data_IF_047480763389
#
_entry.id   IF_047480763389
#
_cell.length_a   1.000
_cell.length_b   1.000
_cell.length_c   1.000
_cell.angle_alpha   90.00
_cell.angle_beta   90.00
_cell.angle_gamma   90.00
#
_symmetry.space_group_name_H-M   'P 1'
#
loop_
_entity.id
_entity.type
_entity.pdbx_description
1 polymer ?
#
# COMPACT_ATOMS: atom_id res chain seq x y z
N UNK A 1 60.12 13.15 -7.78
CA UNK A 1 59.91 12.80 -6.08
C UNK A 1 58.04 13.40 -6.18
N UNK A 2 57.78 12.55 -6.50
CA UNK A 2 56.28 12.41 -5.80
C UNK A 2 56.41 12.74 -4.60
N UNK A 3 55.77 12.94 -3.49
CA UNK A 3 55.55 13.28 -2.11
C UNK A 3 54.60 11.38 -2.07
N UNK A 4 55.58 10.61 -1.75
CA UNK A 4 54.59 9.39 -0.79
C UNK A 4 54.99 10.06 0.36
N UNK A 5 53.77 10.95 0.96
CA UNK A 5 53.02 10.94 2.62
C UNK A 5 52.47 9.53 2.35
N UNK A 6 53.14 8.48 3.30
CA UNK A 6 52.91 7.25 3.81
C UNK A 6 52.03 7.80 5.01
N UNK A 7 50.59 7.81 4.92
CA UNK A 7 49.43 7.87 5.95
C UNK A 7 49.49 6.46 6.10
N UNK A 8 50.57 5.76 6.74
CA UNK A 8 50.14 4.56 7.84
C UNK A 8 48.63 4.80 7.94
N UNK A 9 47.93 3.83 7.87
CA UNK A 9 46.47 3.59 8.03
C UNK A 9 46.54 2.79 9.39
N UNK A 10 47.36 3.42 10.21
CA UNK A 10 47.17 2.55 12.23
C UNK A 10 45.53 2.59 11.83
N UNK A 11 44.70 1.06 11.51
CA UNK A 11 43.05 0.83 11.87
C UNK A 11 43.27 0.85 13.56
N UNK A 12 42.22 1.30 14.03
CA UNK A 12 42.01 1.11 15.77
C UNK A 12 41.88 -0.11 15.62
N UNK A 13 42.32 -0.29 17.36
CA UNK A 13 41.98 -1.81 17.66
C UNK A 13 40.31 -1.79 17.73
N UNK A 14 39.49 -1.13 17.80
CA UNK A 14 38.04 -1.63 17.21
C UNK A 14 37.62 -1.91 15.34
N UNK A 15 38.66 -0.80 14.68
CA UNK A 15 38.66 -1.16 13.01
C UNK A 15 39.31 -2.67 12.84
N UNK A 16 40.13 -3.15 13.69
CA UNK A 16 40.84 -4.19 13.33
C UNK A 16 39.95 -5.24 13.85
N UNK A 17 39.59 -5.19 14.99
CA UNK A 17 38.82 -6.21 15.54
C UNK A 17 37.74 -6.53 14.78
N UNK A 18 37.01 -5.28 14.32
CA UNK A 18 35.51 -5.35 13.03
C UNK A 18 35.95 -5.74 11.81
N UNK A 19 37.29 -5.75 11.43
CA UNK A 19 37.36 -6.69 10.04
C UNK A 19 38.13 -7.83 10.31
N UNK A 20 38.62 -8.25 11.62
CA UNK A 20 38.28 -9.79 11.66
C UNK A 20 37.07 -10.42 11.85
N UNK A 21 36.10 -9.76 12.70
CA UNK A 21 34.80 -10.46 12.76
C UNK A 21 34.18 -11.10 11.02
N UNK A 22 34.23 -9.37 9.94
CA UNK A 22 33.85 -9.18 9.20
C UNK A 22 34.47 -10.85 8.11
N UNK A 23 35.83 -11.00 8.12
CA UNK A 23 36.77 -12.36 7.64
C UNK A 23 35.86 -13.12 7.89
N UNK A 24 35.74 -13.37 9.52
CA UNK A 24 34.82 -15.13 10.45
C UNK A 24 33.82 -14.87 9.18
N UNK A 25 33.09 -14.32 9.83
CA UNK A 25 31.54 -14.17 8.76
C UNK A 25 31.90 -14.42 7.77
N UNK A 26 32.37 -14.22 6.60
CA UNK A 26 32.37 -14.43 5.32
C UNK A 26 33.14 -15.88 5.38
N UNK A 27 33.96 -16.52 5.78
CA UNK A 27 34.87 -17.28 5.99
C UNK A 27 33.80 -18.20 6.21
N UNK A 28 32.98 -17.82 7.55
CA UNK A 28 31.98 -19.35 8.19
C UNK A 28 30.96 -19.14 7.17
N UNK A 29 30.21 -18.14 6.67
CA UNK A 29 28.95 -18.53 5.92
C UNK A 29 28.54 -19.44 5.62
N UNK A 30 29.35 -20.30 4.64
CA UNK A 30 29.18 -21.30 3.86
C UNK A 30 28.78 -22.52 4.39
N UNK A 31 29.52 -22.23 5.87
CA UNK A 31 29.75 -23.87 6.50
C UNK A 31 29.09 -23.76 7.99
N UNK A 32 28.83 -22.65 8.19
CA UNK A 32 28.74 -22.42 10.07
C UNK A 32 27.12 -21.23 10.41
N UNK A 33 26.29 -21.48 9.50
CA UNK A 33 24.90 -21.27 8.92
C UNK A 33 24.11 -20.96 10.66
N UNK A 34 24.45 -21.27 11.78
CA UNK A 34 23.77 -21.57 12.86
C UNK A 34 24.42 -20.47 13.76
N UNK A 35 25.47 -20.36 13.54
CA UNK A 35 26.36 -19.01 14.35
C UNK A 35 25.93 -17.58 13.83
N UNK A 36 25.12 -17.44 12.41
CA UNK A 36 24.70 -16.26 12.09
C UNK A 36 24.17 -15.49 12.72
N UNK A 37 23.00 -15.70 13.72
CA UNK A 37 22.81 -14.82 14.33
C UNK A 37 23.47 -14.21 15.25
N UNK A 38 24.65 -14.79 16.08
CA UNK A 38 25.43 -14.07 16.95
C UNK A 38 26.36 -12.92 15.88
N UNK A 39 26.63 -13.10 14.94
CA UNK A 39 27.83 -12.47 13.92
C UNK A 39 26.45 -11.11 14.10
N UNK A 40 24.96 -11.14 13.68
CA UNK A 40 24.33 -10.65 13.15
C UNK A 40 23.81 -9.21 14.65
N UNK A 41 24.00 -10.21 15.51
CA UNK A 41 23.65 -9.75 16.94
C UNK A 41 24.78 -8.43 17.75
N UNK A 42 26.47 -9.01 17.24
CA UNK A 42 27.63 -7.95 17.68
C UNK A 42 27.12 -7.08 16.53
N UNK A 43 26.56 -7.31 15.36
CA UNK A 43 26.50 -5.82 14.69
C UNK A 43 25.55 -4.72 15.13
N UNK A 44 24.15 -5.35 15.46
CA UNK A 44 22.93 -4.77 16.07
C UNK A 44 23.64 -3.91 17.48
N UNK A 45 24.04 -4.59 18.07
CA UNK A 45 25.10 -4.09 20.01
C UNK A 45 25.48 -3.25 19.08
N UNK A 46 26.99 -3.43 18.49
CA UNK A 46 27.77 -2.18 18.07
C UNK A 46 26.85 -1.11 17.50
N UNK A 47 26.26 -0.98 16.61
CA UNK A 47 25.44 0.02 15.55
C UNK A 47 24.36 0.84 16.85
N UNK A 48 24.37 0.21 17.79
CA UNK A 48 23.29 0.70 18.96
C UNK A 48 24.06 1.31 19.68
N UNK A 49 25.37 1.73 19.77
CA UNK A 49 26.53 2.40 20.62
C UNK A 49 26.35 3.92 19.72
N UNK A 50 25.94 4.25 18.97
CA UNK A 50 26.20 5.80 18.48
C UNK A 50 26.28 5.92 16.77
N UNK A 51 26.55 7.07 16.40
CA UNK A 51 26.83 7.27 15.34
C UNK A 51 27.94 7.12 14.77
N UNK A 52 29.02 7.56 15.29
CA UNK A 52 30.14 6.98 15.19
C UNK A 52 30.76 5.33 14.93
N UNK A 53 30.02 4.75 15.68
CA UNK A 53 29.79 3.23 15.17
C UNK A 53 29.37 2.80 14.07
N UNK A 54 27.87 3.65 13.73
CA UNK A 54 27.05 3.57 12.50
C UNK A 54 28.20 3.93 11.11
N UNK A 55 28.90 4.38 11.47
CA UNK A 55 30.05 5.62 10.85
C UNK A 55 31.62 4.73 9.89
N UNK A 56 31.62 3.73 11.46
CA UNK A 56 32.91 2.98 11.01
C UNK A 56 32.34 1.73 10.27
N UNK A 57 31.24 1.35 10.47
CA UNK A 57 30.33 0.03 9.91
C UNK A 57 29.96 0.33 8.22
N UNK A 58 29.91 1.52 8.16
CA UNK A 58 29.33 2.01 6.50
C UNK A 58 31.14 2.37 5.93
N UNK A 59 32.15 2.86 6.58
CA UNK A 59 33.46 2.52 6.14
C UNK A 59 33.98 1.19 5.84
N UNK A 60 33.56 0.26 6.65
CA UNK A 60 33.80 -0.90 6.43
C UNK A 60 32.95 -1.63 5.48
N UNK A 61 32.24 -1.27 5.07
CA UNK A 61 30.91 -1.44 3.52
C UNK A 61 30.00 -2.93 4.56
N UNK A 62 29.58 -2.80 5.73
CA UNK A 62 28.95 -3.43 6.06
C UNK A 62 27.34 -3.54 5.83
N UNK A 63 26.66 -2.39 5.13
CA UNK A 63 25.53 -2.36 4.64
C UNK A 63 25.26 -2.76 3.81
N UNK A 64 25.90 -2.64 2.47
CA UNK A 64 26.18 -3.17 1.43
C UNK A 64 26.55 -4.60 1.40
N UNK A 65 27.21 -4.99 2.51
CA UNK A 65 27.63 -7.06 2.54
C UNK A 65 26.35 -7.29 2.90
N UNK A 66 25.17 -6.58 4.04
CA UNK A 66 24.17 -7.29 4.40
C UNK A 66 22.94 -7.00 3.03
N UNK A 67 22.76 -6.14 2.43
CA UNK A 67 21.79 -5.82 1.31
C UNK A 67 21.82 -6.56 0.55
N UNK A 68 22.94 -7.25 0.27
CA UNK A 68 23.72 -8.19 -0.94
C UNK A 68 22.98 -9.56 -0.19
N UNK A 69 23.58 -10.17 0.91
CA UNK A 69 23.28 -11.40 1.35
C UNK A 69 21.55 -11.52 1.68
N UNK A 70 20.59 -10.59 1.92
CA UNK A 70 19.33 -10.27 2.10
C UNK A 70 18.48 -10.48 0.32
N UNK A 71 19.13 -10.01 -0.12
CA UNK A 71 19.34 -10.09 -2.08
C UNK A 71 19.43 -10.95 -2.31
N UNK A 72 20.40 -12.15 -2.10
CA UNK A 72 20.48 -13.36 -2.61
C UNK A 72 19.42 -14.07 -3.37
N UNK A 73 18.73 -13.55 -4.03
CA UNK A 73 17.73 -14.43 -4.51
C UNK A 73 17.62 -15.84 -5.53
N UNK A 74 18.34 -17.19 -4.79
CA UNK A 74 19.01 -18.33 -5.48
C UNK A 74 18.28 -18.93 -6.08
N UNK A 75 18.10 -17.85 -7.53
CA UNK A 75 17.34 -18.81 -8.59
C UNK A 75 17.91 -20.00 -9.38
N UNK A 76 19.37 -20.14 -9.15
CA UNK A 76 20.32 -21.24 -9.27
C UNK A 76 20.46 -22.29 -8.95
N UNK A 77 20.52 -23.04 -7.33
CA UNK A 77 20.33 -23.96 -7.28
C UNK A 77 19.70 -24.05 -5.78
N UNK A 78 19.44 -25.26 -5.29
CA UNK A 78 18.41 -26.00 -4.37
C UNK A 78 18.39 -25.36 -2.79
N UNK A 79 18.76 -24.45 -2.70
CA UNK A 79 18.88 -24.03 -1.24
C UNK A 79 18.50 -22.83 -1.12
N UNK A 80 17.38 -22.62 -0.72
CA UNK A 80 17.06 -21.24 0.08
C UNK A 80 17.70 -21.07 1.34
N UNK A 81 19.24 -20.24 1.27
CA UNK A 81 19.79 -19.66 2.32
C UNK A 81 18.89 -18.92 3.13
N UNK A 82 18.16 -18.22 2.98
CA UNK A 82 17.75 -17.32 4.57
C UNK A 82 16.71 -18.34 5.11
N UNK A 83 15.89 -19.33 5.18
CA UNK A 83 15.33 -20.35 5.47
C UNK A 83 15.96 -21.43 6.44
N UNK A 84 17.89 -21.32 6.02
CA UNK A 84 18.55 -22.18 6.63
C UNK A 84 19.51 -21.13 7.52
N UNK A 85 19.13 -19.62 7.67
CA UNK A 85 19.78 -18.87 8.53
C UNK A 85 19.63 -18.54 9.71
N UNK A 86 18.42 -19.60 10.38
CA UNK A 86 18.10 -18.71 11.60
C UNK A 86 16.76 -17.35 11.46
N UNK A 87 16.45 -17.08 12.87
CA UNK A 87 15.74 -16.11 12.65
C UNK A 87 16.46 -14.78 12.25
N UNK A 88 15.62 -14.44 10.78
CA UNK A 88 16.28 -13.22 9.95
C UNK A 88 16.46 -12.10 10.29
N UNK A 89 15.28 -12.04 11.63
CA UNK A 89 15.13 -10.51 12.52
C UNK A 89 16.32 -9.65 12.51
N UNK A 90 17.24 -10.18 13.17
CA UNK A 90 18.57 -9.56 13.52
C UNK A 90 19.13 -8.99 12.17
N UNK A 91 19.10 -9.71 11.24
CA UNK A 91 20.11 -9.33 9.78
C UNK A 91 19.06 -7.26 9.48
N UNK A 92 17.48 -7.89 9.34
CA UNK A 92 16.57 -6.58 8.96
C UNK A 92 17.18 -5.66 10.25
N UNK A 93 17.33 -5.96 11.23
CA UNK A 93 17.15 -4.72 12.43
C UNK A 93 18.65 -3.92 12.01
N UNK A 94 19.77 -4.57 11.46
CA UNK A 94 21.29 -4.14 11.61
C UNK A 94 20.83 -3.09 10.07
N UNK A 95 20.42 -3.70 9.16
CA UNK A 95 20.15 -3.42 7.71
C UNK A 95 19.32 -1.98 8.00
N UNK A 96 18.16 -2.02 9.06
CA UNK A 96 17.03 -0.89 9.52
C UNK A 96 17.96 0.13 10.00
N UNK A 97 18.54 -0.01 10.91
CA UNK A 97 19.72 0.86 11.49
C UNK A 97 20.58 1.32 10.39
N UNK A 98 21.32 0.66 9.75
CA UNK A 98 22.37 1.40 8.67
C UNK A 98 22.23 1.83 7.34
N UNK A 99 20.70 1.50 6.59
CA UNK A 99 20.31 1.74 5.61
C UNK A 99 19.36 3.44 5.75
N UNK A 100 18.94 3.66 7.33
CA UNK A 100 18.74 4.83 7.70
C UNK A 100 19.65 5.61 8.51
N UNK A 101 21.06 5.29 7.96
CA UNK A 101 22.04 6.39 8.19
C UNK A 101 22.38 6.91 6.43
N UNK A 102 21.94 7.06 5.48
CA UNK A 102 22.29 7.02 4.25
C UNK A 102 21.02 8.14 3.72
N UNK A 103 21.62 9.45 3.31
CA UNK A 103 20.94 10.06 2.22
C UNK A 103 20.35 9.71 0.95
N UNK A 104 18.66 9.58 1.09
CA UNK A 104 18.04 9.00 -0.18
C UNK A 104 17.29 10.25 -0.44
N UNK A 105 17.42 11.62 -0.25
CA UNK A 105 16.59 12.51 -0.97
C UNK A 105 16.78 12.54 -2.51
N UNK A 106 17.95 12.09 -3.34
CA UNK A 106 17.54 12.17 -4.61
C UNK A 106 16.74 11.10 -5.40
N UNK A 107 16.23 9.64 -4.20
CA UNK A 107 14.89 9.23 -4.75
C UNK A 107 13.52 9.67 -4.25
N UNK A 108 13.79 10.77 -3.17
CA UNK A 108 12.62 11.08 -2.97
C UNK A 108 11.65 11.95 -4.41
N UNK A 109 10.37 12.61 -3.90
CA UNK A 109 9.79 13.66 -4.88
C UNK A 109 8.44 14.45 -4.15
N UNK A 110 8.49 15.50 -4.15
CA UNK A 110 7.58 15.86 -3.60
C UNK A 110 5.99 15.79 -3.97
N UNK A 111 5.02 15.70 -3.55
CA UNK A 111 3.79 15.44 -4.51
C UNK A 111 3.72 16.64 -5.33
N UNK A 112 4.11 17.79 -4.78
CA UNK A 112 3.84 19.18 -5.33
C UNK A 112 4.87 19.85 -5.81
N UNK A 113 5.16 20.21 -7.65
CA UNK A 113 6.04 20.10 -8.44
C UNK A 113 6.90 21.27 -7.54
N UNK A 114 5.90 22.17 -6.84
CA UNK A 114 6.54 23.51 -6.13
C UNK A 114 6.65 23.75 -4.79
N UNK A 115 6.70 22.47 -4.20
CA UNK A 115 6.71 22.97 -2.89
C UNK A 115 8.39 21.61 -2.58
N UNK A 116 8.97 22.11 -1.48
CA UNK A 116 10.53 22.03 -1.24
C UNK A 116 9.98 20.34 -0.57
N UNK A 117 11.11 19.77 -0.60
CA UNK A 117 11.07 18.23 0.29
C UNK A 117 11.26 18.18 1.62
N UNK A 118 10.30 17.64 2.19
CA UNK A 118 10.04 17.53 3.84
C UNK A 118 11.32 16.73 4.10
N UNK A 119 11.84 16.85 5.26
CA UNK A 119 12.86 16.04 6.07
C UNK A 119 12.24 15.11 6.50
N UNK A 120 13.15 13.80 5.90
CA UNK A 120 12.61 12.77 6.48
C UNK A 120 12.92 12.27 8.11
N UNK A 121 11.76 11.58 9.12
CA UNK A 121 11.76 12.12 10.24
C UNK A 121 12.18 10.10 10.87
N UNK A 122 12.71 9.61 9.58
CA UNK A 122 13.24 7.98 10.43
C UNK A 122 14.32 7.95 10.14
N UNK A 123 15.18 8.46 9.86
CA UNK A 123 16.71 8.77 10.03
C UNK A 123 17.27 8.17 11.38
N UNK A 124 18.10 7.08 11.82
CA UNK A 124 18.67 7.06 12.48
C UNK A 124 19.13 7.90 13.61
N UNK A 125 19.67 8.77 13.31
CA UNK A 125 20.26 9.67 13.99
C UNK A 125 19.75 11.39 13.56
N UNK A 126 19.30 11.65 14.54
CA UNK A 126 18.71 13.22 14.45
C UNK A 126 18.02 14.07 13.23
N UNK A 127 17.29 12.89 12.33
CA UNK A 127 16.75 13.37 10.91
C UNK A 127 18.08 13.26 10.26
N UNK A 128 19.29 13.40 10.15
CA UNK A 128 20.23 13.67 9.41
C UNK A 128 20.99 12.10 9.07
N UNK A 129 21.30 12.41 7.66
CA UNK A 129 22.53 11.43 7.18
C UNK A 129 23.70 11.94 7.82
N UNK A 130 24.46 10.30 7.36
CA UNK A 130 25.73 9.99 8.11
C UNK A 130 26.46 10.76 6.52
N UNK A 131 26.08 10.03 5.40
CA UNK A 131 26.47 10.01 3.97
C UNK A 131 25.97 9.64 2.95
N UNK A 132 25.74 10.01 1.42
CA UNK A 132 25.25 9.54 0.43
C UNK A 132 25.16 7.91 0.12
N UNK A 133 23.75 7.47 -0.32
CA UNK A 133 23.90 6.21 -0.49
C UNK A 133 24.73 5.66 -2.04
N UNK A 134 25.78 4.65 -1.51
CA UNK A 134 26.27 4.10 -2.69
C UNK A 134 25.32 3.69 -4.50
N UNK A 135 25.87 3.59 -5.11
CA UNK A 135 24.98 3.43 -6.67
C UNK A 135 24.41 1.69 -6.30
N UNK A 136 25.59 1.18 -6.23
CA UNK A 136 24.91 -0.33 -6.20
C UNK A 136 24.38 -0.90 -4.98
N UNK A 137 24.07 -0.31 -4.22
CA UNK A 137 23.40 -0.05 -3.23
C UNK A 137 21.90 0.31 -3.44
N UNK A 138 21.80 1.04 -4.19
CA UNK A 138 21.12 1.99 -4.20
C UNK A 138 19.66 1.21 -5.27
N UNK A 139 21.17 0.41 -6.21
CA UNK A 139 20.08 0.22 -7.38
C UNK A 139 19.49 -1.49 -6.53
N UNK A 140 19.83 -1.99 -5.46
CA UNK A 140 19.19 -3.10 -5.51
C UNK A 140 18.19 -2.84 -4.41
N UNK A 141 18.30 -1.49 -3.76
CA UNK A 141 16.80 -1.34 -2.91
C UNK A 141 16.13 -0.13 -3.70
N UNK A 142 16.30 0.49 -4.64
CA UNK A 142 15.47 1.63 -5.08
C UNK A 142 14.78 1.22 -7.26
N UNK A 143 15.86 0.32 -7.93
CA UNK A 143 15.42 -0.93 -8.97
C UNK A 143 14.87 -1.79 -8.91
N UNK A 144 14.93 -2.71 -7.95
CA UNK A 144 14.49 -4.32 -7.47
C UNK A 144 13.02 -4.32 -6.57
N UNK A 145 12.41 -5.25 -6.48
CA UNK A 145 11.23 -5.16 -5.36
C UNK A 145 11.55 -6.16 -4.95
N UNK A 146 12.97 -6.82 -4.95
CA UNK A 146 13.30 -7.91 -4.23
C UNK A 146 13.15 -7.95 -2.94
N UNK A 147 14.15 -7.20 -2.89
CA UNK A 147 14.63 -6.62 -1.60
C UNK A 147 13.23 -5.77 -0.45
N UNK A 148 12.57 -5.15 -1.08
CA UNK A 148 11.62 -4.35 -0.47
C UNK A 148 10.75 -5.52 -0.08
N UNK A 149 10.07 -6.58 -1.16
CA UNK A 149 9.40 -7.60 -0.73
C UNK A 149 9.69 -8.54 0.64
N UNK A 150 11.36 -8.38 0.63
CA UNK A 150 11.93 -9.13 2.42
C UNK A 150 11.11 -8.57 2.89
N UNK A 151 11.50 -7.17 2.91
CA UNK A 151 11.27 -5.83 4.31
C UNK A 151 9.78 -6.36 4.62
N UNK A 152 9.24 -6.28 3.65
CA UNK A 152 7.52 -6.65 3.98
C UNK A 152 6.89 -7.80 4.52
N UNK A 153 7.77 -8.84 4.05
CA UNK A 153 7.63 -10.64 4.68
C UNK A 153 7.83 -10.13 6.51
N UNK A 154 9.32 -9.58 6.70
CA UNK A 154 9.58 -9.66 7.99
C UNK A 154 8.98 -8.48 8.94
N UNK A 155 8.37 -7.04 8.13
CA UNK A 155 7.66 -6.02 8.74
C UNK A 155 6.24 -6.50 9.76
N UNK A 156 6.01 -7.38 9.43
CA UNK A 156 4.38 -7.65 10.53
C UNK A 156 5.31 -8.32 11.86
N UNK A 157 6.70 -9.14 11.96
CA UNK A 157 6.72 -9.74 13.19
C UNK A 157 8.22 -8.53 13.81
N UNK A 158 8.91 -7.55 12.74
CA UNK A 158 10.06 -7.05 13.48
C UNK A 158 10.01 -5.18 13.51
N UNK A 159 10.01 -4.49 13.88
CA UNK A 159 9.36 -3.31 14.11
C UNK A 159 10.68 -2.64 13.24
N UNK A 160 11.56 -2.96 13.80
CA UNK A 160 13.18 -2.14 12.87
C UNK A 160 12.46 -2.05 11.21
N UNK A 161 11.60 -3.71 10.82
CA UNK A 161 11.83 -3.54 8.97
C UNK A 161 10.84 -2.63 8.94
N UNK A 162 9.53 -2.63 9.36
CA UNK A 162 8.46 -1.21 9.85
C UNK A 162 9.22 0.38 9.41
N UNK A 163 9.98 0.48 10.31
CA UNK A 163 10.71 1.63 10.64
C UNK A 163 11.57 2.07 8.87
N UNK A 164 12.27 0.92 8.77
CA UNK A 164 12.91 0.72 7.53
C UNK A 164 11.99 0.93 6.28
N UNK A 165 10.67 -0.02 6.67
CA UNK A 165 9.91 0.38 5.41
C UNK A 165 9.18 2.00 4.92
N UNK A 166 9.22 2.55 6.97
CA UNK A 166 8.67 4.12 6.60
C UNK A 166 9.97 4.86 6.15
N UNK A 167 10.74 4.66 6.50
CA UNK A 167 11.78 5.79 5.94
C UNK A 167 12.22 5.32 4.22
N UNK A 168 11.99 4.53 3.80
CA UNK A 168 12.04 4.18 2.09
C UNK A 168 10.82 4.67 1.65
N UNK A 169 9.60 4.84 2.03
CA UNK A 169 8.31 5.65 1.99
C UNK A 169 8.48 6.53 1.66
N UNK A 170 8.78 7.32 2.19
CA UNK A 170 8.96 8.57 2.74
C UNK A 170 8.86 9.58 1.75
N UNK A 171 7.98 10.41 1.21
CA UNK A 171 8.54 11.17 0.33
C UNK A 171 8.74 10.61 -1.59
N UNK A 172 8.45 8.94 -1.27
CA UNK A 172 8.87 8.67 -2.30
C UNK A 172 7.38 8.01 -2.90
N UNK A 173 6.99 8.36 -4.07
CA UNK A 173 5.77 7.89 -5.06
C UNK A 173 6.07 6.23 -5.31
N UNK A 174 7.85 6.33 -5.87
CA UNK A 174 8.17 4.76 -6.83
C UNK A 174 7.80 3.85 -5.77
N UNK A 175 8.52 3.70 -4.42
CA UNK A 175 9.15 2.82 -4.06
C UNK A 175 7.21 2.46 -2.84
N UNK A 176 6.67 3.44 -2.48
CA UNK A 176 5.33 3.64 -2.10
C UNK A 176 4.40 2.71 -2.95
N UNK A 177 4.24 2.98 -4.50
CA UNK A 177 3.78 1.96 -5.37
C UNK A 177 4.33 0.60 -4.96
N UNK A 178 5.70 -0.12 -5.34
CA UNK A 178 5.87 -1.08 -5.11
C UNK A 178 5.13 -1.69 -3.51
N UNK A 179 5.23 -0.78 -2.43
CA UNK A 179 5.02 -1.04 -1.21
C UNK A 179 3.38 -2.04 -1.15
N UNK A 180 2.73 -1.13 -1.62
CA UNK A 180 1.04 -0.50 -1.27
C UNK A 180 0.74 -2.09 -2.19
N UNK A 181 1.36 -1.85 -3.59
CA UNK A 181 0.89 -3.15 -4.48
C UNK A 181 1.09 -4.48 -3.94
N UNK A 182 2.15 -4.90 -3.56
CA UNK A 182 2.73 -6.07 -2.66
C UNK A 182 2.19 -5.96 -1.53
N UNK A 183 1.62 -5.58 -0.33
CA UNK A 183 0.77 -5.70 0.85
C UNK A 183 -0.50 -5.72 0.28
N UNK A 184 -1.13 -5.16 -1.17
CA UNK A 184 -2.47 -5.63 -1.37
C UNK A 184 -2.84 -6.43 -1.86
N UNK A 185 -1.67 -7.25 -2.50
CA UNK A 185 -1.70 -8.80 -3.07
C UNK A 185 -1.57 -9.75 -2.07
N UNK A 186 -0.40 -9.47 -1.05
CA UNK A 186 -0.42 -10.26 -0.13
C UNK A 186 -1.87 -10.29 1.05
N UNK A 187 -2.52 -9.19 1.14
CA UNK A 187 -3.68 -9.13 1.62
C UNK A 187 -4.85 -9.85 0.62
N UNK A 188 -5.01 -9.90 -0.18
CA UNK A 188 -5.54 -10.38 -1.18
C UNK A 188 -5.58 -12.32 -1.33
N UNK A 189 -4.24 -12.65 -0.99
CA UNK A 189 -3.99 -13.69 -0.84
C UNK A 189 -4.31 -14.79 0.59
N UNK A 190 -3.94 -14.23 1.19
CA UNK A 190 -3.84 -14.40 2.79
C UNK A 190 -5.28 -14.87 2.75
N UNK A 191 -5.55 -15.35 4.04
CA UNK A 191 -6.77 -16.19 4.42
C UNK A 191 -7.15 -15.44 6.38
N UNK A 192 -6.26 -15.95 7.18
CA UNK A 192 -6.30 -15.40 8.23
C UNK A 192 -5.01 -14.84 8.94
N UNK A 193 -4.30 -15.81 9.43
CA UNK A 193 -3.02 -15.35 10.32
C UNK A 193 -1.92 -14.33 10.06
N UNK A 194 -1.35 -14.41 8.61
CA UNK A 194 -0.60 -13.24 8.16
C UNK A 194 -1.43 -12.01 7.68
N UNK A 195 -2.76 -11.83 7.51
CA UNK A 195 -3.55 -10.99 7.24
C UNK A 195 -3.51 -10.05 8.23
N UNK A 196 -3.77 -10.04 9.52
CA UNK A 196 -3.44 -9.36 10.48
C UNK A 196 -1.81 -8.41 10.67
N UNK A 197 -0.79 -8.79 10.25
CA UNK A 197 0.51 -8.47 9.91
C UNK A 197 0.58 -7.58 9.04
N UNK A 198 0.20 -7.77 7.98
CA UNK A 198 -0.30 -7.26 6.76
C UNK A 198 -0.96 -5.95 6.77
N UNK A 199 -1.82 -6.38 7.78
CA UNK A 199 -3.23 -4.59 7.85
C UNK A 199 -2.13 -4.11 8.94
N UNK A 200 -1.66 -4.57 9.81
CA UNK A 200 -0.44 -3.46 10.51
C UNK A 200 -0.15 -2.83 9.90
N UNK A 201 0.78 -3.12 9.11
CA UNK A 201 1.71 -2.97 8.25
C UNK A 201 1.27 -1.59 7.28
N UNK A 202 -0.06 -2.24 6.53
CA UNK A 202 -0.92 -1.43 5.62
C UNK A 202 -1.31 0.37 6.43
N UNK A 203 -1.83 -0.28 7.73
CA UNK A 203 -2.12 0.64 8.57
C UNK A 203 -0.87 2.46 9.13
N UNK A 204 -0.20 1.46 9.12
CA UNK A 204 1.47 2.44 9.60
C UNK A 204 2.09 2.96 8.12
N UNK A 205 1.94 2.02 6.78
CA UNK A 205 1.68 3.18 5.54
C UNK A 205 0.98 4.17 5.20
N UNK A 206 -0.42 4.01 5.59
CA UNK A 206 -1.06 5.03 4.85
C UNK A 206 -1.34 6.21 6.09
N UNK A 207 -0.89 6.08 7.15
CA UNK A 207 -0.47 7.48 8.26
C UNK A 207 0.47 7.75 8.64
N UNK A 208 1.62 7.91 7.51
CA UNK A 208 2.58 8.63 7.49
C UNK A 208 2.27 9.70 6.78
N UNK A 209 2.60 11.24 7.69
CA UNK A 209 2.18 12.50 7.61
C UNK A 209 3.10 13.32 6.11
N UNK A 210 3.13 12.24 5.41
CA UNK A 210 3.97 13.61 4.09
C UNK A 210 3.06 13.94 3.55
N UNK A 211 3.56 14.80 2.19
CA UNK A 211 2.83 14.84 1.12
C UNK A 211 2.06 13.74 0.12
N UNK A 212 2.38 12.72 0.12
CA UNK A 212 1.57 11.64 -0.36
C UNK A 212 1.05 10.89 -0.24
N UNK A 213 0.82 11.11 1.71
CA UNK A 213 -0.37 10.74 2.23
C UNK A 213 -2.00 10.60 1.31
N UNK A 214 -1.94 11.33 1.28
CA UNK A 214 -3.41 11.23 0.48
C UNK A 214 -3.41 10.80 -0.64
N UNK A 215 -2.68 10.42 -1.20
CA UNK A 215 -2.60 9.36 -2.69
C UNK A 215 -2.95 8.27 -2.27
N UNK A 216 -2.13 7.86 -1.03
CA UNK A 216 -1.79 6.73 -0.50
C UNK A 216 -2.95 5.74 0.13
N UNK A 217 -4.03 6.97 0.95
CA UNK A 217 -5.63 6.35 0.94
C UNK A 217 -6.72 6.79 -0.38
N UNK A 218 -6.26 7.18 -0.86
CA UNK A 218 -7.03 6.94 -2.29
C UNK A 218 -6.58 5.65 -3.26
N UNK A 219 -5.72 5.03 -2.75
CA UNK A 219 -5.09 4.05 -3.80
C UNK A 219 -5.45 2.95 -3.22
N UNK A 220 -5.72 3.04 -1.39
CA UNK A 220 -6.38 1.80 -0.90
C UNK A 220 -7.64 1.79 -0.74
N UNK A 221 -7.87 2.54 -0.55
CA UNK A 221 -9.79 3.02 -0.20
C UNK A 221 -10.18 3.07 -1.53
N UNK A 222 -10.31 3.67 -2.43
CA UNK A 222 -11.03 3.99 -3.93
C UNK A 222 -10.51 2.70 -5.06
N UNK A 223 -8.78 2.26 -4.73
CA UNK A 223 -8.44 1.33 -5.89
C UNK A 223 -8.06 2.35 -6.94
N UNK A 224 -7.62 3.62 -6.71
CA UNK A 224 -6.90 4.78 -7.94
C UNK A 224 -5.90 4.67 -8.04
N UNK A 225 -5.13 4.03 -9.43
CA UNK A 225 -3.74 3.97 -9.24
C UNK A 225 -3.02 5.06 -9.10
N UNK A 226 -1.81 5.09 -8.63
CA UNK A 226 -0.94 5.92 -8.01
C UNK A 226 -0.29 6.90 -9.22
N UNK A 227 -0.72 6.03 -10.06
CA UNK A 227 0.14 7.00 -11.51
C UNK A 227 -1.01 8.31 -12.37
N UNK A 228 -2.07 7.70 -11.86
CA UNK A 228 -3.26 8.33 -12.31
C UNK A 228 -4.04 9.78 -11.56
N UNK A 229 -3.17 9.95 -10.05
CA UNK A 229 -4.15 10.51 -9.06
C UNK A 229 -3.70 12.31 -9.79
N UNK A 230 -2.29 12.29 -10.51
CA UNK A 230 -1.66 13.60 -10.92
C UNK A 230 -2.53 14.26 -11.68
N UNK A 231 -3.72 13.62 -12.59
CA UNK A 231 -4.83 14.34 -13.60
C UNK A 231 -6.22 14.22 -12.88
N UNK A 232 -5.94 13.77 -11.48
CA UNK A 232 -7.62 13.22 -10.89
C UNK A 232 -8.24 14.56 -10.08
N UNK A 233 -7.03 15.65 -9.53
CA UNK A 233 -7.65 16.21 -9.01
C UNK A 233 -7.82 17.19 -9.92
N UNK A 234 -8.07 17.90 -10.49
CA UNK A 234 -9.06 18.78 -11.66
C UNK A 234 -9.87 18.30 -11.92
N UNK A 235 -10.85 17.22 -11.74
CA UNK A 235 -11.87 16.54 -12.45
C UNK A 235 -12.37 15.19 -10.99
N UNK A 236 -13.77 16.47 -10.70
CA UNK A 236 -14.58 15.59 -9.96
C UNK A 236 -15.42 15.50 -11.42
N UNK A 237 -16.13 14.64 -10.85
CA UNK A 237 -16.92 13.45 -12.13
C UNK A 237 -16.40 12.88 -13.47
N UNK A 238 -15.16 11.72 -12.87
CA UNK A 238 -15.68 10.76 -14.17
C UNK A 238 -15.99 9.42 -13.17
N UNK A 239 -16.83 8.34 -13.08
CA UNK A 239 -17.09 7.23 -13.19
C UNK A 239 -16.30 6.87 -14.22
N UNK A 240 -15.06 6.45 -14.58
CA UNK A 240 -14.31 5.93 -15.57
C UNK A 240 -14.56 4.47 -15.22
N UNK A 241 -15.34 3.83 -15.70
CA UNK A 241 -15.49 2.43 -16.01
C UNK A 241 -14.26 2.15 -17.14
N UNK A 242 -12.87 2.07 -16.41
CA UNK A 242 -12.02 1.58 -17.12
C UNK A 242 -12.70 0.01 -17.96
N UNK A 243 -13.04 0.04 -19.13
CA UNK A 243 -13.22 -0.53 -20.05
C UNK A 243 -11.88 -0.64 -21.02
N UNK A 244 -10.83 -1.07 -20.23
CA UNK A 244 -9.44 -1.29 -21.13
C UNK A 244 -9.47 -3.13 -21.78
N UNK A 245 -10.14 -2.71 -22.91
CA UNK A 245 -9.06 -3.66 -24.22
C UNK A 245 -8.41 -4.17 -24.11
N UNK A 246 -7.36 -4.79 -23.20
CA UNK A 246 -6.02 -5.28 -23.45
C UNK A 246 -6.14 -6.31 -21.78
N UNK A 247 -5.72 -7.37 -21.79
CA UNK A 247 -6.49 -8.31 -20.65
C UNK A 247 -5.73 -8.97 -19.68
N UNK A 248 -4.42 -7.80 -19.55
CA UNK A 248 -3.70 -8.21 -18.18
C UNK A 248 -3.48 -6.49 -17.40
N UNK A 249 -4.10 -5.58 -17.50
CA UNK A 249 -3.71 -5.11 -15.91
C UNK A 249 -5.22 -5.08 -15.14
N UNK A 250 -4.96 -5.69 -14.33
CA UNK A 250 -6.12 -5.46 -13.16
C UNK A 250 -5.72 -4.14 -12.37
N UNK A 251 -7.00 -3.62 -12.31
CA UNK A 251 -7.18 -2.34 -11.75
C UNK A 251 -6.99 -2.91 -10.24
N UNK A 252 -6.10 -1.76 -9.51
CA UNK A 252 -5.44 -1.99 -8.24
C UNK A 252 -6.96 -2.85 -6.99
N UNK A 253 -6.96 -3.72 -6.64
CA UNK A 253 -7.75 -3.82 -6.05
C UNK A 253 -7.88 -3.06 -4.34
N UNK A 254 -9.14 -2.27 -4.25
CA UNK A 254 -9.24 -1.38 -3.39
C UNK A 254 -9.45 -2.33 -1.89
N UNK A 255 -9.29 -1.77 -0.70
CA UNK A 255 -10.09 -2.60 0.60
C UNK A 255 -11.19 -3.13 0.60
N UNK A 256 -12.41 -2.26 -0.04
CA UNK A 256 -13.62 -1.92 0.15
C UNK A 256 -13.95 -3.28 -1.01
N UNK A 257 -13.08 -3.02 -1.92
CA UNK A 257 -13.56 -4.35 -2.77
C UNK A 257 -12.91 -6.05 -2.34
N UNK A 258 -11.79 -5.91 -1.19
CA UNK A 258 -11.77 -6.80 -0.28
C UNK A 258 -12.48 -7.45 0.38
N UNK A 259 -12.99 -5.96 0.95
CA UNK A 259 -14.58 -6.89 2.15
C UNK A 259 -15.61 -6.82 1.30
N UNK A 260 -16.23 -6.61 0.37
CA UNK A 260 -16.98 -6.99 -0.82
C UNK A 260 -17.21 -8.35 -1.21
N UNK A 261 -15.51 -9.16 -1.41
CA UNK A 261 -14.94 -10.03 -2.35
C UNK A 261 -15.27 -11.27 -0.75
N UNK A 262 -14.97 -10.85 0.21
CA UNK A 262 -14.68 -11.72 1.60
C UNK A 262 -15.76 -11.65 2.76
N UNK A 263 -17.22 -10.69 2.36
CA UNK A 263 -18.57 -10.66 3.38
C UNK A 263 -19.11 -11.78 3.25
N UNK A 264 -19.12 -12.77 1.88
CA UNK A 264 -20.09 -13.64 1.91
C UNK A 264 -19.28 -15.21 2.65
N UNK A 265 -18.04 -15.24 2.54
CA UNK A 265 -16.76 -16.82 2.06
C UNK A 265 -15.88 -16.68 3.37
N UNK A 266 -15.51 -15.64 3.49
CA UNK A 266 -14.45 -15.53 4.56
C UNK A 266 -14.66 -14.24 5.61
N UNK A 267 -15.43 -13.92 6.56
CA UNK A 267 -16.27 -13.02 7.18
C UNK A 267 -15.33 -12.52 8.09
N UNK A 268 -14.81 -12.92 8.63
CA UNK A 268 -13.55 -12.58 9.69
C UNK A 268 -12.47 -11.83 8.36
N UNK A 269 -11.81 -11.91 7.13
CA UNK A 269 -11.62 -11.26 6.87
C UNK A 269 -12.05 -9.96 6.31
N UNK A 270 -13.29 -9.93 5.97
CA UNK A 270 -14.49 -8.48 5.84
C UNK A 270 -14.15 -7.67 7.62
N UNK A 271 -14.37 -8.61 8.49
CA UNK A 271 -14.21 -7.95 9.76
C UNK A 271 -13.05 -6.74 10.04
N UNK A 272 -11.93 -7.92 9.88
CA UNK A 272 -10.42 -7.07 9.64
C UNK A 272 -10.19 -5.90 8.41
N UNK A 273 -11.24 -6.20 7.73
CA UNK A 273 -11.22 -4.65 6.99
C UNK A 273 -11.60 -3.65 7.82
N UNK A 274 -13.25 -3.97 7.55
CA UNK A 274 -14.05 -2.93 8.86
C UNK A 274 -13.18 -2.68 9.74
N UNK A 275 -12.41 -3.33 11.24
CA UNK A 275 -11.78 -3.07 11.51
C UNK A 275 -10.45 -2.02 11.50
N UNK A 276 -9.52 -2.26 10.64
CA UNK A 276 -8.89 -1.30 9.44
C UNK A 276 -9.39 -0.27 9.35
N UNK A 277 -10.70 0.24 8.10
CA UNK A 277 -11.11 1.20 8.16
C UNK A 277 -11.75 1.99 9.63
N UNK A 278 -12.14 1.25 10.53
CA UNK A 278 -12.65 2.04 12.02
C UNK A 278 -11.46 2.95 12.38
N UNK A 279 -10.29 2.25 12.80
CA UNK A 279 -8.76 2.33 12.88
C UNK A 279 -8.13 3.20 12.34
N UNK A 280 -8.56 3.48 11.01
CA UNK A 280 -8.12 4.40 9.94
C UNK A 280 -8.93 5.94 9.77
N UNK A 281 -10.11 5.79 9.82
CA UNK A 281 -11.01 6.86 10.12
C UNK A 281 -10.72 7.50 11.40
N UNK A 282 -11.00 6.66 12.44
CA UNK A 282 -10.82 7.56 13.90
C UNK A 282 -8.76 7.92 13.75
N UNK A 283 -7.90 7.70 13.74
CA UNK A 283 -6.80 8.39 14.09
C UNK A 283 -6.50 8.78 12.93
N UNK A 284 -6.91 9.21 11.27
CA UNK A 284 -6.45 9.73 10.18
C UNK A 284 -7.07 10.85 9.73
N UNK A 285 -6.90 12.34 10.09
CA UNK A 285 -8.24 13.24 9.94
C UNK A 285 -7.71 13.41 8.24
N UNK A 286 -7.09 12.89 7.43
CA UNK A 286 -7.26 12.91 6.04
C UNK A 286 -8.08 12.09 5.76
N UNK A 287 -8.15 10.80 6.17
CA UNK A 287 -8.83 9.57 5.85
C UNK A 287 -10.48 9.56 6.32
N UNK A 288 -10.35 10.72 7.61
CA UNK A 288 -11.47 11.12 8.02
C UNK A 288 -12.02 11.85 7.22
N UNK A 289 -11.35 12.58 6.73
CA UNK A 289 -12.23 13.68 5.73
C UNK A 289 -12.35 13.55 4.01
N UNK A 290 -11.87 12.20 3.37
CA UNK A 290 -12.32 11.25 2.53
C UNK A 290 -13.43 10.61 2.74
N UNK A 291 -13.49 10.34 3.84
CA UNK A 291 -15.08 9.52 4.62
C UNK A 291 -16.24 10.46 4.39
N UNK A 292 -16.10 11.92 4.77
CA UNK A 292 -16.86 12.42 4.91
C UNK A 292 -17.43 13.33 3.18
N UNK A 293 -16.20 13.73 2.52
CA UNK A 293 -16.65 14.50 1.68
C UNK A 293 -16.98 13.24 0.78
N UNK A 294 -16.34 12.63 0.56
CA UNK A 294 -16.80 11.41 -0.76
C UNK A 294 -18.19 10.28 -0.51
N UNK A 295 -19.04 10.59 -1.53
CA UNK A 295 -20.27 9.79 -1.69
C UNK A 295 -20.33 8.50 -2.04
N UNK A 296 -19.51 8.22 -2.64
CA UNK A 296 -19.07 6.39 -2.90
C UNK A 296 -18.76 6.11 -1.71
N UNK A 297 -17.37 6.82 -1.24
CA UNK A 297 -17.29 6.31 0.00
C UNK A 297 -18.23 6.25 1.26
N UNK A 298 -18.72 6.94 1.28
CA UNK A 298 -19.92 6.93 2.59
C UNK A 298 -20.69 5.57 2.33
N UNK A 299 -20.93 5.75 0.90
CA UNK A 299 -22.17 4.45 0.76
C UNK A 299 -21.57 3.30 0.79
N UNK A 300 -19.98 2.94 0.59
CA UNK A 300 -19.85 1.80 0.38
C UNK A 300 -19.44 2.09 2.30
N UNK A 301 -19.57 2.44 3.02
CA UNK A 301 -19.03 2.41 4.36
C UNK A 301 -20.05 1.50 4.74
N UNK A 302 -20.99 2.83 4.96
CA UNK A 302 -22.74 2.79 5.02
C UNK A 302 -22.88 0.82 5.24
N UNK A 303 -22.69 0.24 3.42
CA UNK A 303 -22.80 -0.93 3.50
C UNK A 303 -21.98 -1.91 4.49
N UNK A 304 -20.69 -1.60 4.13
CA UNK A 304 -19.67 -2.47 5.31
C UNK A 304 -20.46 -2.13 6.88
N UNK A 305 -20.91 -1.09 7.70
CA UNK A 305 -21.33 -1.63 9.17
C UNK A 305 -22.39 -1.91 8.70
N UNK A 306 -23.77 -1.88 7.82
CA UNK A 306 -24.80 -2.71 8.08
C UNK A 306 -24.61 -4.07 7.73
N UNK A 307 -23.90 -4.44 6.95
CA UNK A 307 -23.28 -5.68 6.61
C UNK A 307 -22.82 -5.96 8.49
N UNK A 308 -21.90 -5.51 9.19
CA UNK A 308 -21.49 -6.24 10.55
C UNK A 308 -22.49 -6.55 11.23
N UNK A 309 -23.42 -5.19 11.46
CA UNK A 309 -24.80 -5.29 12.10
C UNK A 309 -25.37 -6.26 12.23
N UNK A 310 -26.06 -6.84 10.60
CA UNK A 310 -26.48 -8.28 10.48
C UNK A 310 -25.78 -9.25 11.42
N UNK A 311 -24.72 -9.13 10.62
CA UNK A 311 -23.79 -10.33 10.91
C UNK A 311 -23.61 -10.77 13.16
N UNK A 312 -23.54 -9.79 13.58
CA UNK A 312 -23.37 -9.71 14.71
C UNK A 312 -25.42 -9.99 15.48
N UNK A 313 -26.48 -9.64 14.94
CA UNK A 313 -27.89 -10.03 15.44
C UNK A 313 -28.71 -11.04 14.60
N UNK A 314 -27.63 -11.62 14.07
CA UNK A 314 -28.39 -12.82 13.54
C UNK A 314 -28.48 -13.99 14.46
N UNK A 315 -29.11 -14.40 14.89
CA UNK A 315 -29.93 -15.11 16.02
C UNK A 315 -29.62 -16.19 15.74
N UNK A 316 -29.09 -17.62 16.50
CA UNK A 316 -29.16 -18.97 16.46
C UNK A 316 -30.31 -19.02 15.98
N UNK A 317 -31.78 -18.74 15.63
CA UNK A 317 -32.77 -19.39 16.13
C UNK A 317 -33.72 -19.51 14.74
N UNK A 318 -32.77 -19.92 13.60
CA UNK A 318 -33.49 -20.03 12.14
C UNK A 318 -32.40 -21.23 11.90
N UNK A 319 -31.86 -22.30 12.80
CA UNK A 319 -31.76 -23.67 12.41
C UNK A 319 -32.73 -24.38 13.13
N UNK A 320 -33.07 -25.25 11.78
CA UNK A 320 -34.26 -26.52 12.19
C UNK A 320 -33.63 -27.26 13.06
N UNK A 321 -34.76 -27.67 13.85
CA UNK A 321 -34.23 -28.61 15.14
C UNK A 321 -34.03 -29.42 14.94
N UNK A 322 -32.90 -30.42 13.85
CA UNK A 322 -32.54 -31.65 13.81
C UNK A 322 -31.57 -32.18 14.16
N UNK A 323 -30.35 -30.82 14.61
CA UNK A 323 -29.11 -31.30 15.26
C UNK A 323 -29.08 -30.32 16.39
N UNK A 324 -28.88 -31.12 17.68
CA UNK A 324 -27.81 -30.24 18.31
C UNK A 324 -26.40 -30.04 18.66
N UNK A 325 -26.47 -29.08 18.33
CA UNK A 325 -25.16 -28.19 17.57
C UNK A 325 -25.39 -27.25 19.28
N UNK A 326 -24.31 -27.79 20.31
CA UNK A 326 -23.76 -27.31 21.59
C UNK A 326 -23.78 -26.02 21.45
N UNK A 327 -24.14 -24.83 21.52
CA UNK A 327 -23.57 -23.70 22.00
C UNK A 327 -22.31 -23.56 22.83
N UNK A 328 -21.04 -23.53 22.02
CA UNK A 328 -19.49 -23.72 23.27
C UNK A 328 -19.57 -22.48 24.58
N UNK A 329 -20.15 -23.02 25.67
CA UNK A 329 -20.28 -22.63 26.56
C UNK A 329 -18.88 -22.29 27.36
N UNK A 330 -17.83 -21.95 26.66
CA UNK A 330 -16.72 -21.74 26.94
C UNK A 330 -16.71 -20.05 26.57
N UNK A 331 -15.26 -19.27 26.96
CA UNK A 331 -15.26 -18.02 26.73
C UNK A 331 -15.44 -18.08 24.94
N UNK A 332 -15.82 -16.86 24.43
CA UNK A 332 -16.03 -17.01 23.15
C UNK A 332 -14.12 -16.61 23.24
N UNK A 333 -13.41 -16.48 22.25
CA UNK A 333 -12.36 -16.23 22.11
C UNK A 333 -11.94 -14.76 21.20
N UNK A 334 -11.70 -13.77 21.02
CA UNK A 334 -11.81 -13.09 20.51
C UNK A 334 -11.67 -12.94 18.74
N UNK A 335 -12.16 -11.98 17.83
CA UNK A 335 -12.27 -12.68 16.40
C UNK A 335 -10.59 -11.73 16.14
N UNK A 336 -9.82 -11.62 16.55
CA UNK A 336 -8.54 -11.55 16.44
C UNK A 336 -7.78 -12.80 17.03
N UNK A 337 -8.37 -13.51 17.34
CA UNK A 337 -7.55 -14.76 17.80
C UNK A 337 -7.68 -16.15 17.99
N UNK A 338 -9.12 -16.42 17.12
CA UNK A 338 -10.05 -17.52 16.73
C UNK A 338 -9.27 -17.74 15.07
N UNK A 339 -9.91 -18.72 15.00
CA UNK A 339 -9.17 -19.78 13.57
C UNK A 339 -10.46 -19.75 12.43
N UNK A 340 -11.60 -19.68 12.79
CA UNK A 340 -12.90 -19.97 12.59
C UNK A 340 -13.27 -18.89 11.27
N UNK A 341 -13.95 -19.55 9.75
CA UNK A 341 -14.37 -18.75 8.83
C UNK A 341 -14.94 -17.30 9.10
N UNK A 342 -16.27 -17.71 9.83
CA UNK A 342 -17.57 -16.87 10.63
C UNK A 342 -16.87 -16.15 12.03
N UNK A 343 -17.60 -14.55 11.49
CA UNK A 343 -17.52 -14.35 13.08
C UNK A 343 -18.06 -14.55 14.09
N UNK A 344 -17.06 -14.30 14.93
CA UNK A 344 -17.75 -14.42 16.74
C UNK A 344 -18.12 -13.27 17.37
N UNK A 345 -19.56 -13.34 17.70
CA UNK A 345 -20.26 -12.66 18.27
C UNK A 345 -19.34 -12.15 19.98
N UNK A 346 -18.93 -11.49 19.63
CA UNK A 346 -17.59 -11.12 21.43
C UNK A 346 -17.97 -9.73 21.50
N UNK A 347 -17.94 -9.20 22.68
CA UNK A 347 -18.05 -7.93 22.75
C UNK A 347 -16.97 -6.78 22.12
N UNK A 348 -16.06 -7.64 21.77
CA UNK A 348 -15.38 -6.78 21.20
C UNK A 348 -15.68 -6.01 19.56
N UNK A 349 -16.14 -7.08 18.98
CA UNK A 349 -17.07 -6.72 17.81
C UNK A 349 -18.02 -5.88 17.88
N UNK A 350 -18.82 -6.03 18.96
CA UNK A 350 -19.81 -5.10 19.53
C UNK A 350 -19.41 -4.05 19.09
N UNK A 351 -18.06 -3.27 19.91
CA UNK A 351 -17.25 -2.16 20.77
C UNK A 351 -17.12 -2.06 19.36
N UNK A 352 -16.29 -2.07 18.22
CA UNK A 352 -15.94 -2.33 17.12
C UNK A 352 -17.15 -1.48 16.43
N UNK A 353 -18.38 -2.42 16.35
CA UNK A 353 -19.50 -1.66 15.74
C UNK A 353 -20.30 -0.32 15.97
N UNK A 354 -20.26 -0.35 17.84
CA UNK A 354 -20.45 1.09 17.78
C UNK A 354 -19.23 2.40 17.44
N UNK A 355 -18.12 1.97 17.97
CA UNK A 355 -17.29 3.29 16.73
C UNK A 355 -17.09 3.43 15.48
N UNK A 356 -17.65 2.32 14.60
CA UNK A 356 -18.02 2.60 13.32
C UNK A 356 -19.35 2.78 13.00
N UNK A 357 -20.22 3.16 13.72
CA UNK A 357 -21.52 3.94 13.66
C UNK A 357 -20.94 5.22 14.09
N UNK A 358 -20.63 5.25 15.25
CA UNK A 358 -20.02 6.87 15.60
C UNK A 358 -19.35 7.61 14.50
N UNK A 359 -18.44 7.18 13.49
CA UNK A 359 -17.62 7.67 12.63
C UNK A 359 -18.95 8.05 11.86
N UNK A 360 -19.94 8.05 11.63
CA UNK A 360 -21.17 8.01 10.65
C UNK A 360 -22.22 8.29 11.13
N UNK A 361 -22.96 8.72 11.81
CA UNK A 361 -24.05 8.79 12.67
C UNK A 361 -25.38 9.49 11.28
N UNK A 362 -25.12 10.29 10.11
CA UNK A 362 -26.11 10.73 9.31
C UNK A 362 -26.95 9.41 8.81
N UNK A 363 -26.69 8.08 8.49
CA UNK A 363 -27.49 7.21 8.48
C UNK A 363 -29.39 7.22 9.07
N UNK A 364 -29.47 7.98 9.57
CA UNK A 364 -31.00 8.11 10.49
C UNK A 364 -31.24 9.25 9.59
N UNK A 365 -31.19 10.24 8.62
CA UNK A 365 -32.32 11.35 8.55
C UNK A 365 -32.17 11.10 6.85
N UNK A 366 -31.52 9.96 6.15
CA UNK A 366 -31.73 9.80 4.82
C UNK A 366 -33.07 9.41 4.71
N UNK A 367 -33.72 8.33 5.59
CA UNK A 367 -34.91 7.47 5.48
C UNK A 367 -36.31 7.84 5.44
N UNK A 368 -36.30 8.98 6.12
CA UNK A 368 -37.64 9.59 6.29
C UNK A 368 -38.20 10.36 5.65
N UNK A 369 -37.30 10.66 4.03
CA UNK A 369 -37.83 11.39 2.86
C UNK A 369 -38.60 11.17 2.07
N UNK A 370 -39.12 10.00 1.50
CA UNK A 370 -39.85 9.68 0.74
C UNK A 370 -40.78 8.20 0.81
N UNK A 371 -42.37 8.64 1.62
CA UNK A 371 -43.02 7.95 1.48
C UNK A 371 -44.33 8.48 1.74
N UNK A 372 -44.81 9.69 0.92
CA UNK A 372 -46.17 9.62 0.97
C UNK A 372 -46.75 9.76 -0.28
N UNK A 373 -46.73 8.45 -0.58
CA UNK A 373 -47.46 7.88 -1.52
C UNK A 373 -48.69 7.51 -1.21
N UNK A 374 -49.91 8.45 -1.06
CA UNK A 374 -51.11 7.81 -1.22
C UNK A 374 -51.93 6.42 -0.80
N UNK A 375 -52.69 6.68 0.13
CA UNK A 375 -54.05 5.83 0.50
C UNK A 375 -55.16 7.02 -0.40
N UNK A 376 -55.33 6.19 -1.84
CA UNK A 376 -56.78 6.08 -1.90
C UNK A 376 -57.69 5.67 -1.38
N UNK A 377 -59.15 6.19 -0.69
CA UNK A 377 -60.27 5.34 -0.42
C UNK A 377 -61.34 6.23 -0.88
N UNK A 378 -61.89 5.10 -1.51
CA UNK A 378 -62.83 5.26 -2.71
C UNK A 378 -64.52 5.69 -2.34
N UNK A 379 -65.09 6.58 -3.16
CA UNK A 379 -66.81 7.01 -3.30
C UNK A 379 -67.42 7.79 -1.82
N UNK A 380 -68.53 8.42 -2.28
CA UNK A 380 -68.82 8.74 -3.43
C UNK A 380 -69.42 10.19 -3.76
N UNK A 381 -69.68 10.64 -4.99
CA UNK A 381 -70.49 11.96 -5.55
C UNK A 381 -71.13 12.48 -5.06
N UNK A 382 -71.30 14.23 -5.12
CA UNK A 382 -72.58 14.06 -5.52
C UNK A 382 -72.40 15.76 -6.10
N UNK A 383 -73.16 15.88 -7.28
CA UNK A 383 -73.50 17.59 -8.06
C UNK A 383 -73.31 18.33 -7.40
N UNK A 384 -72.73 19.27 -8.49
CA UNK A 384 -73.61 20.60 -9.21
C UNK A 384 -72.47 21.64 -10.09
N UNK A 385 -72.68 21.83 -11.05
CA UNK A 385 -72.02 22.57 -12.04
C UNK A 385 -73.18 24.07 -12.38
N UNK A 386 -72.80 24.88 -13.06
CA UNK A 386 -71.69 25.68 -13.12
C UNK A 386 -71.85 27.04 -12.70
N UNK A 387 -71.19 28.49 -12.07
CA UNK A 387 -71.55 29.83 -13.23
C UNK A 387 -69.94 30.75 -13.09
N UNK A 388 -69.87 31.09 -14.21
CA UNK A 388 -68.94 32.32 -14.60
C UNK A 388 -69.06 33.48 -14.32
N UNK A 389 -67.89 34.14 -13.78
CA UNK A 389 -67.40 35.45 -14.02
C UNK A 389 -66.35 35.94 -14.44
N UNK A 390 -65.65 36.56 -15.61
CA UNK A 390 -64.48 36.84 -15.77
C UNK A 390 -64.72 38.35 -15.52
N UNK A 391 -63.12 38.71 -15.28
CA UNK A 391 -62.29 39.95 -15.02
C UNK A 391 -61.16 39.99 -15.81
N UNK A 392 -60.84 40.90 -16.67
CA UNK A 392 -59.90 41.02 -17.68
C UNK A 392 -59.65 42.33 -16.85
N UNK A 393 -57.81 42.77 -16.93
CA UNK A 393 -57.35 43.70 -17.50
C UNK A 393 -55.98 42.99 -18.37
N UNK A 394 -56.01 43.94 -19.67
CA UNK A 394 -54.66 43.92 -20.28
C UNK A 394 -53.92 44.53 -20.07
N UNK A 395 -52.63 44.30 -20.40
CA UNK A 395 -51.75 45.40 -21.59
C UNK A 395 -50.50 44.37 -22.13
N UNK A 396 -50.51 44.20 -23.50
CA UNK A 396 -49.86 44.03 -24.36
C UNK A 396 -47.98 44.90 -24.35
N UNK A 397 -46.82 43.84 -24.81
CA UNK A 397 -46.30 43.99 -25.59
C UNK A 397 -45.94 43.00 -26.60
N UNK A 398 -45.56 42.07 -27.29
CA UNK A 398 -45.03 42.01 -28.41
C UNK A 398 -43.60 41.37 -28.74
N UNK A 399 -43.20 40.80 -29.51
CA UNK A 399 -41.85 40.01 -30.46
C UNK A 399 -40.59 40.53 -30.12
N UNK A 400 -40.18 39.49 -30.06
CA UNK A 400 -38.96 38.80 -31.37
C UNK A 400 -37.47 37.78 -31.03
N UNK A 401 -37.99 36.80 -32.12
CA UNK A 401 -36.62 35.77 -32.24
C UNK A 401 -35.36 36.42 -32.99
N UNK A 402 -34.46 36.02 -32.46
CA UNK A 402 -32.77 35.85 -32.84
C UNK A 402 -32.07 36.33 -34.15
N UNK A 403 -31.00 36.32 -34.89
CA UNK A 403 -29.51 35.66 -34.25
C UNK A 403 -28.54 36.64 -34.28
N UNK A 404 -27.62 35.94 -33.59
CA UNK A 404 -25.66 35.80 -34.28
C UNK A 404 -24.99 36.86 -35.26
N UNK A 405 -23.58 37.20 -35.23
CA UNK A 405 -23.07 37.84 -36.40
C UNK A 405 -21.95 36.92 -35.95
N UNK A 406 -20.97 36.34 -36.57
CA UNK A 406 -19.51 35.81 -36.68
C UNK A 406 -18.46 36.97 -37.41
N UNK A 407 -17.17 36.69 -37.13
CA UNK A 407 -15.94 36.74 -37.65
C UNK A 407 -15.30 38.00 -38.21
N UNK A 408 -14.14 38.21 -38.00
CA UNK A 408 -13.26 38.13 -39.41
C UNK A 408 -11.37 37.81 -38.42
N UNK A 409 -11.12 36.83 -39.13
CA UNK A 409 -10.21 35.79 -39.88
C UNK A 409 -8.72 36.88 -40.12
N UNK A 410 -7.40 36.53 -39.55
CA UNK A 410 -6.25 36.12 -40.52
C UNK A 410 -5.63 37.08 -40.99
N UNK A 411 -4.02 37.14 -40.99
CA UNK A 411 -3.60 36.47 -41.56
C UNK A 411 -2.13 35.75 -41.66
N UNK A 412 -1.45 35.02 -42.00
CA UNK A 412 -0.48 33.77 -42.40
C UNK A 412 0.72 34.60 -42.19
N UNK A 413 2.40 33.74 -41.64
CA UNK A 413 3.49 33.12 -42.11
C UNK A 413 3.34 31.83 -42.43
N UNK A 414 4.53 31.08 -43.33
CA UNK A 414 4.86 30.30 -44.27
C UNK A 414 5.94 29.74 -44.04
N UNK A 415 6.18 28.15 -44.22
CA UNK A 415 7.32 27.61 -44.59
C UNK A 415 8.45 26.64 -43.28
N UNK A 416 8.83 25.97 -43.69
CA UNK A 416 8.77 24.29 -44.75
C UNK A 416 10.16 23.85 -44.30
N UNK A 417 9.45 22.30 -44.51
CA UNK A 417 10.21 21.08 -44.70
C UNK A 417 10.59 19.99 -43.61
N UNK A 418 10.63 19.00 -43.62
CA UNK A 418 11.06 18.24 -44.76
C UNK A 418 10.17 16.45 -44.38
N UNK A 419 9.80 15.37 -44.92
CA UNK A 419 9.24 14.64 -44.65
C UNK A 419 9.71 13.46 -44.83
N UNK A 420 11.03 12.70 -45.01
CA UNK A 420 11.34 11.09 -45.78
C UNK A 420 11.18 9.83 -44.53
N UNK A 421 10.73 9.24 -45.49
CA UNK A 421 9.73 7.55 -45.39
C UNK A 421 10.95 6.48 -45.57
N UNK A 422 11.34 5.80 -44.86
CA UNK A 422 11.47 4.59 -44.96
C UNK A 422 11.35 3.29 -44.03
N UNK A 423 10.68 2.42 -44.13
CA UNK A 423 10.57 1.16 -43.66
C UNK A 423 10.78 -0.20 -45.23
N UNK A 424 11.01 -1.11 -44.86
CA UNK A 424 11.18 -2.02 -43.52
C UNK A 424 12.35 -3.13 -43.92
N UNK A 425 12.35 -3.64 -42.86
CA UNK A 425 13.24 -5.14 -41.98
C UNK A 425 13.87 -6.21 -43.69
N UNK A 426 14.47 -7.14 -43.38
CA UNK A 426 14.03 -8.80 -43.13
C UNK A 426 15.31 -9.09 -42.05
N UNK A 427 14.72 -10.38 -42.03
CA UNK A 427 14.71 -11.39 -40.84
C UNK A 427 15.87 -12.53 -41.38
N UNK A 428 16.44 -13.99 -40.65
CA UNK A 428 16.77 -14.91 -41.17
C UNK A 428 18.07 -15.42 -40.69
N UNK A 429 18.64 -16.81 -40.80
CA UNK A 429 18.96 -17.56 -39.64
C UNK A 429 19.91 -18.61 -39.23
N UNK A 430 19.43 -19.37 -38.79
CA UNK A 430 20.56 -20.83 -38.53
C UNK A 430 22.06 -21.27 -38.29
N UNK A 431 22.12 -21.58 -37.27
CA UNK A 431 23.40 -23.32 -37.31
C UNK A 431 23.07 -24.00 -35.75
N UNK A 432 22.84 -24.88 -35.73
CA UNK A 432 22.92 -25.79 -34.51
C UNK A 432 23.97 -26.57 -35.29
N UNK A 433 24.91 -26.93 -34.16
CA UNK A 433 25.61 -28.28 -34.56
C UNK A 433 26.15 -29.07 -33.66
N UNK A 434 25.79 -30.49 -33.82
CA UNK A 434 25.60 -31.62 -32.69
C UNK A 434 27.53 -31.97 -32.45
N UNK A 435 26.78 -32.84 -31.42
CA UNK A 435 27.47 -33.74 -30.90
C UNK A 435 29.35 -33.83 -30.80
N UNK A 436 29.66 -33.60 -29.26
CA UNK A 436 31.05 -35.13 -28.86
C UNK A 436 30.43 -35.71 -27.65
N UNK A 437 30.63 -37.24 -27.40
CA UNK A 437 31.59 -38.05 -26.27
C UNK A 437 32.37 -37.40 -25.50
N UNK A 438 32.75 -37.63 -24.01
CA UNK A 438 33.46 -38.50 -23.61
C UNK A 438 33.41 -38.64 -22.30
N UNK A 439 33.86 -40.07 -22.16
CA UNK A 439 33.70 -41.23 -20.71
C UNK A 439 34.53 -40.70 -19.81
N UNK A 440 34.16 -40.92 -18.48
CA UNK A 440 34.95 -41.76 -17.34
C UNK A 440 36.20 -41.29 -16.61
N UNK A 441 36.33 -41.64 -15.51
CA UNK A 441 35.46 -41.90 -14.83
C UNK A 441 36.55 -41.55 -12.96
N UNK A 442 35.72 -41.58 -11.82
CA UNK A 442 36.04 -41.52 -10.65
C UNK A 442 36.96 -40.95 -10.20
N UNK A 443 37.18 -40.06 -9.05
CA UNK A 443 37.66 -40.40 -7.70
C UNK A 443 37.00 -39.33 -6.51
#
# INVERSE_FOLDING_TARGET
>A
CIYLEDIKNYLTVEESILNHVLRLLKKEMPDNVKMLTQYFQFFVNYSSLGRHECEQLIRLNVPTLFVNLANDDNTSSSCSTLPRYGEPAKLFVILSTLIRCFDISIYCKPRQLETDLLPNPYYTHENSPICSMPEHMADIIFKRDVFIKKIIEDSGSCEESLRLLRFLVWENPDITSIVLNEIMTLLAMYHTYDFRGHLDVLYMILTIEDSWQEIRLLYVIKGIPMSNVNNSLTSATTTTTATTNSGYESTPQSLFDMFAKAKSTYQKKAYHCIKTFVQLFSNCPKAHHILKTDADIKQRWSQAVRWLHEQLERSYNNVPSNYPYYPSQGPVTSNDMSQGYFIERTQSARSLLDKAVELYPEMENDDVGSNSDDLEEDEPMENISPNVVIKNVASNISSKMTPIPRRPNSPSIVNSGSNQRISPAPTTPIQQNKTMHHHHPRS
#
